data_IF_402109712549
#
_entry.id   IF_402109712549
#
_cell.length_a   1.000
_cell.length_b   1.000
_cell.length_c   1.000
_cell.angle_alpha   90.00
_cell.angle_beta   90.00
_cell.angle_gamma   90.00
#
_symmetry.space_group_name_H-M   'P 1'
#
loop_
_entity.id
_entity.type
_entity.pdbx_description
1 polymer ?
#
# COMPACT_ATOMS: atom_id res chain seq x y z
N UNK A 1 26.33 24.82 -31.18
CA UNK A 1 25.41 25.48 -30.84
C UNK A 1 23.97 25.47 -31.37
N UNK A 2 23.38 25.49 -32.14
CA UNK A 2 22.00 25.39 -32.60
C UNK A 2 20.75 24.03 -32.15
N UNK A 3 22.20 23.20 -32.23
CA UNK A 3 21.33 22.13 -31.77
C UNK A 3 20.55 21.80 -30.26
N UNK A 4 21.73 22.26 -29.32
CA UNK A 4 21.66 22.84 -28.14
C UNK A 4 20.68 23.64 -27.77
N UNK A 5 20.55 24.91 -28.40
CA UNK A 5 19.18 25.68 -28.28
C UNK A 5 18.16 25.13 -28.42
N UNK A 6 18.06 24.26 -30.19
CA UNK A 6 16.56 23.38 -30.48
C UNK A 6 16.25 22.57 -29.34
N UNK A 7 17.07 21.37 -28.32
CA UNK A 7 16.86 20.80 -27.35
C UNK A 7 16.20 21.75 -26.28
N UNK A 8 16.76 22.83 -26.26
CA UNK A 8 16.79 23.73 -24.97
C UNK A 8 14.89 24.46 -25.21
N UNK A 9 14.61 24.82 -26.48
CA UNK A 9 13.54 24.89 -26.61
C UNK A 9 12.01 24.35 -26.66
N UNK A 10 12.83 22.99 -27.11
CA UNK A 10 11.72 21.87 -27.18
C UNK A 10 11.46 21.39 -25.58
N UNK A 11 12.67 21.43 -24.99
CA UNK A 11 12.56 21.03 -23.18
C UNK A 11 11.55 22.44 -22.82
N UNK A 12 11.28 23.53 -22.89
CA UNK A 12 11.04 24.96 -22.70
C UNK A 12 9.71 25.06 -23.37
N UNK A 13 8.98 24.54 -24.18
CA UNK A 13 7.76 24.37 -24.90
C UNK A 13 6.71 23.68 -23.81
N UNK A 14 7.23 22.68 -23.13
CA UNK A 14 6.02 22.45 -22.59
C UNK A 14 6.46 23.12 -20.59
N UNK A 15 7.25 23.87 -20.81
CA UNK A 15 7.46 25.22 -19.74
C UNK A 15 7.01 26.34 -19.55
N UNK A 16 5.87 26.49 -20.78
CA UNK A 16 5.03 27.33 -21.23
C UNK A 16 3.91 27.47 -20.09
N UNK A 17 3.92 28.77 -19.18
CA UNK A 17 2.74 28.80 -17.78
C UNK A 17 1.53 28.17 -18.04
N UNK A 18 0.56 28.58 -18.97
CA UNK A 18 -0.70 27.78 -19.57
C UNK A 18 -0.42 25.92 -19.72
N UNK A 19 0.56 25.55 -19.77
CA UNK A 19 0.92 23.86 -20.25
C UNK A 19 0.77 23.32 -19.06
N UNK A 20 2.32 23.82 -18.20
CA UNK A 20 2.69 23.50 -16.36
C UNK A 20 1.17 23.11 -15.90
N UNK A 21 0.24 24.04 -16.06
CA UNK A 21 -0.80 24.15 -15.40
C UNK A 21 -2.19 22.75 -15.67
N UNK A 22 -2.00 22.56 -16.85
CA UNK A 22 -2.51 21.35 -17.80
C UNK A 22 -1.94 20.58 -17.28
N UNK A 23 -0.26 20.19 -16.79
CA UNK A 23 0.24 19.26 -16.90
C UNK A 23 0.39 19.14 -15.69
N UNK A 24 0.34 19.68 -14.81
CA UNK A 24 -0.20 19.60 -13.21
C UNK A 24 -1.47 19.05 -12.56
N UNK A 25 -2.02 19.42 -13.69
CA UNK A 25 -3.84 18.96 -13.62
C UNK A 25 -3.77 17.29 -13.62
N UNK A 26 -3.07 16.95 -14.82
CA UNK A 26 -3.35 16.00 -15.31
C UNK A 26 -2.47 15.05 -14.20
N UNK A 27 -1.07 15.27 -13.87
CA UNK A 27 -0.31 14.34 -13.00
C UNK A 27 -1.34 14.65 -11.45
N UNK A 28 -1.79 15.43 -11.38
CA UNK A 28 -2.74 15.37 -10.42
C UNK A 28 -3.80 14.22 -10.62
N UNK A 29 -4.33 14.12 -11.18
CA UNK A 29 -5.69 13.34 -11.73
C UNK A 29 -4.82 11.80 -12.08
N UNK A 30 -3.40 11.33 -12.72
CA UNK A 30 -3.30 9.95 -12.68
C UNK A 30 -2.63 9.84 -11.26
N UNK A 31 -2.41 10.57 -10.56
CA UNK A 31 -1.76 10.10 -8.78
C UNK A 31 -3.02 9.64 -8.23
N UNK A 32 -3.93 10.36 -8.12
CA UNK A 32 -5.18 10.15 -7.68
C UNK A 32 -5.72 9.17 -8.49
N UNK A 33 -5.78 8.21 -9.30
CA UNK A 33 -6.20 7.03 -10.02
C UNK A 33 -5.65 6.43 -9.54
N UNK A 34 -4.05 6.10 -9.48
CA UNK A 34 -3.12 5.42 -9.29
C UNK A 34 -3.26 5.38 -7.46
N UNK A 35 -3.99 6.00 -6.77
CA UNK A 35 -3.67 5.76 -5.24
C UNK A 35 -5.44 5.13 -4.87
N UNK A 36 -6.33 5.27 -5.82
CA UNK A 36 -7.31 4.39 -5.41
C UNK A 36 -7.24 3.28 -5.96
N UNK A 37 -6.67 2.57 -7.31
CA UNK A 37 -5.99 1.03 -7.37
C UNK A 37 -5.49 0.47 -6.64
N UNK A 38 -4.36 1.28 -6.26
CA UNK A 38 -3.91 0.75 -4.86
C UNK A 38 -4.17 0.71 -3.39
N UNK A 39 -4.99 1.49 -2.85
CA UNK A 39 -5.87 0.99 -1.81
C UNK A 39 -6.82 0.06 -1.95
N UNK A 40 -7.59 -0.12 -3.26
CA UNK A 40 -8.58 -0.88 -3.65
C UNK A 40 -7.93 -2.54 -3.29
N UNK A 41 -6.43 -2.46 -3.96
CA UNK A 41 -5.65 -4.04 -4.14
C UNK A 41 -5.13 -4.00 -2.56
N UNK A 42 -4.80 -2.86 -1.78
CA UNK A 42 -4.44 -3.00 -0.17
C UNK A 42 -5.60 -3.84 0.29
N UNK A 43 -7.07 -3.19 0.61
CA UNK A 43 -8.19 -3.78 0.91
C UNK A 43 -8.79 -5.30 0.63
N UNK A 44 -8.49 -5.45 -0.90
CA UNK A 44 -8.66 -6.90 -1.31
C UNK A 44 -7.80 -8.20 -0.59
N UNK A 45 -6.42 -7.51 -0.40
CA UNK A 45 -5.45 -8.19 0.22
C UNK A 45 -6.11 -8.51 2.01
N UNK A 46 -6.24 -7.10 2.45
CA UNK A 46 -6.99 -7.27 3.69
C UNK A 46 -8.24 -8.50 4.28
N UNK A 47 -9.15 -7.97 2.75
CA UNK A 47 -10.40 -9.08 2.99
C UNK A 47 -10.09 -10.33 2.78
N UNK A 48 -9.22 -10.91 1.73
CA UNK A 48 -8.21 -12.04 1.90
C UNK A 48 -7.75 -12.66 3.13
N UNK A 49 -7.27 -11.98 3.64
CA UNK A 49 -6.27 -12.70 4.58
C UNK A 49 -7.05 -12.40 5.94
N UNK A 50 -7.96 -11.61 6.07
CA UNK A 50 -8.61 -12.11 7.28
C UNK A 50 -9.73 -12.97 6.98
N UNK A 51 -10.39 -13.53 6.20
CA UNK A 51 -10.81 -15.14 5.51
C UNK A 51 -10.14 -15.96 5.95
N UNK A 52 -8.69 -15.99 4.98
CA UNK A 52 -8.22 -17.06 5.82
C UNK A 52 -7.41 -16.94 7.04
N UNK A 53 -7.37 -15.65 7.59
CA UNK A 53 -6.62 -15.96 9.49
C UNK A 53 -8.64 -16.57 10.07
N UNK A 54 -9.61 -16.42 9.13
CA UNK A 54 -11.27 -17.48 9.77
C UNK A 54 -10.76 -18.68 9.76
N UNK A 55 -10.47 -19.02 8.73
CA UNK A 55 -10.23 -20.70 8.44
C UNK A 55 -9.68 -21.13 9.14
N UNK A 56 -8.28 -20.52 9.33
CA UNK A 56 -7.11 -21.08 10.26
C UNK A 56 -7.85 -21.31 11.40
N UNK A 57 -8.57 -20.18 12.45
CA UNK A 57 -9.09 -20.35 13.52
C UNK A 57 -9.71 -21.38 13.65
N UNK A 58 -11.05 -21.19 12.42
CA UNK A 58 -11.74 -22.84 12.72
C UNK A 58 -11.22 -24.36 12.57
N UNK A 59 -9.88 -24.22 11.85
CA UNK A 59 -9.05 -25.50 11.62
C UNK A 59 -8.62 -25.75 12.88
N UNK A 60 -7.91 -24.62 13.75
CA UNK A 60 -7.38 -24.91 14.76
C UNK A 60 -8.43 -25.70 15.77
N UNK A 61 -9.49 -24.82 15.53
CA UNK A 61 -10.80 -24.92 17.44
C UNK A 61 -11.01 -26.39 16.42
N UNK A 62 -11.57 -27.10 15.16
CA UNK A 62 -12.40 -28.26 15.15
C UNK A 62 -11.24 -29.35 15.54
N UNK A 63 -9.85 -29.19 15.48
CA UNK A 63 -8.32 -30.02 15.91
C UNK A 63 -8.59 -30.05 17.33
N UNK A 64 -9.04 -29.00 17.78
CA UNK A 64 -8.69 -28.97 19.51
C UNK A 64 -10.09 -29.89 20.06
N UNK A 65 -11.12 -29.75 19.47
CA UNK A 65 -12.65 -30.85 19.44
C UNK A 65 -12.37 -32.03 19.40
N UNK A 66 -11.44 -32.47 18.32
CA UNK A 66 -11.68 -33.93 17.83
C UNK A 66 -10.37 -34.47 18.63
N UNK A 67 -9.47 -33.73 19.19
CA UNK A 67 -8.12 -34.14 20.35
C UNK A 67 -9.04 -35.02 21.43
N UNK A 68 -10.45 -34.34 21.70
CA UNK A 68 -11.41 -34.66 23.28
C UNK A 68 -11.59 -36.30 22.80
N UNK A 69 -11.85 -36.33 21.74
CA UNK A 69 -12.43 -37.75 21.30
C UNK A 69 -11.10 -39.02 20.74
N UNK A 70 -10.30 -38.62 19.93
CA UNK A 70 -9.23 -39.48 19.70
C UNK A 70 -7.88 -39.52 20.53
N UNK A 71 -7.20 -40.63 21.25
CA UNK A 71 -5.83 -40.41 21.25
C UNK A 71 -5.00 -40.64 20.56
N UNK A 72 -4.81 -40.08 19.61
CA UNK A 72 -3.28 -40.71 18.69
C UNK A 72 -2.01 -39.79 18.85
N UNK A 73 -1.15 -41.16 19.37
CA UNK A 73 0.48 -40.61 19.18
C UNK A 73 0.98 -39.24 19.60
N UNK A 74 1.24 -39.25 20.87
CA UNK A 74 2.05 -37.77 21.43
C UNK A 74 2.77 -37.19 20.51
N UNK A 75 3.79 -37.80 19.92
CA UNK A 75 4.81 -37.02 19.19
C UNK A 75 4.14 -36.55 17.31
N UNK A 76 3.29 -37.05 16.98
CA UNK A 76 2.39 -36.18 16.01
C UNK A 76 1.59 -35.17 16.56
N UNK A 77 1.21 -35.09 17.52
CA UNK A 77 -0.01 -34.37 17.96
C UNK A 77 1.01 -32.90 18.52
N UNK A 78 2.65 -33.06 19.04
CA UNK A 78 3.16 -32.28 19.09
C UNK A 78 3.95 -31.22 18.23
N UNK A 79 4.05 -31.82 16.60
CA UNK A 79 4.28 -31.15 15.29
C UNK A 79 3.45 -30.35 15.16
N UNK A 80 2.10 -31.26 15.06
CA UNK A 80 0.82 -30.09 14.31
C UNK A 80 0.67 -29.01 15.23
N UNK A 81 0.77 -29.25 16.26
CA UNK A 81 0.71 -28.30 17.25
C UNK A 81 1.20 -26.89 17.10
N UNK A 82 2.37 -27.22 17.02
CA UNK A 82 3.82 -26.08 16.43
C UNK A 82 3.22 -25.50 15.54
N UNK A 83 3.10 -26.06 14.52
CA UNK A 83 2.91 -26.18 13.25
C UNK A 83 1.47 -24.57 12.90
N UNK A 84 0.56 -24.94 13.74
CA UNK A 84 -0.99 -24.20 13.85
C UNK A 84 -0.66 -22.69 14.94
N UNK A 85 0.74 -22.98 15.69
CA UNK A 85 0.77 -22.24 16.47
C UNK A 85 1.74 -21.14 15.12
N UNK A 86 2.49 -21.39 14.82
CA UNK A 86 3.13 -20.91 14.08
C UNK A 86 2.49 -20.15 12.93
N UNK A 87 1.58 -20.84 12.01
CA UNK A 87 0.65 -20.09 11.23
C UNK A 87 -0.41 -19.27 12.05
N UNK A 88 -0.28 -19.66 13.10
CA UNK A 88 -1.93 -18.32 13.77
C UNK A 88 -0.66 -17.10 13.84
N UNK A 89 0.49 -17.41 14.66
CA UNK A 89 1.46 -16.25 14.34
C UNK A 89 1.63 -15.18 13.23
N UNK A 90 2.02 -16.22 12.46
CA UNK A 90 2.35 -15.86 10.84
C UNK A 90 0.98 -14.97 10.31
N UNK A 91 -0.16 -15.39 10.61
CA UNK A 91 -1.44 -14.74 9.89
C UNK A 91 -1.79 -13.58 10.29
N UNK A 92 -1.34 -14.04 11.92
CA UNK A 92 -1.91 -12.41 12.85
C UNK A 92 -0.96 -11.24 12.95
N UNK A 93 0.46 -11.62 11.95
CA UNK A 93 1.65 -10.38 12.19
C UNK A 93 0.87 -10.04 10.38
N UNK A 94 0.88 -10.84 9.51
CA UNK A 94 0.22 -9.99 8.22
C UNK A 94 -1.13 -9.74 8.32
N UNK A 95 -2.20 -9.61 9.11
CA UNK A 95 -3.00 -9.21 8.97
C UNK A 95 -2.72 -7.67 9.78
N UNK A 96 -1.26 -7.70 11.11
CA UNK A 96 -1.21 -6.86 11.71
C UNK A 96 -0.57 -5.83 9.76
N UNK A 97 0.34 -6.09 9.52
CA UNK A 97 1.08 -5.30 8.28
C UNK A 97 0.65 -5.39 7.01
N UNK A 98 -0.57 -5.82 6.81
CA UNK A 98 -2.31 -5.12 6.09
C UNK A 98 -2.74 -4.11 6.58
N UNK A 99 -3.13 -4.14 7.61
CA UNK A 99 -3.82 -3.19 8.71
C UNK A 99 -3.05 -1.83 8.43
N UNK A 100 -1.94 -1.55 9.06
CA UNK A 100 -1.08 -0.57 9.07
C UNK A 100 -0.89 -0.24 7.82
N UNK A 101 -0.48 -1.25 6.65
CA UNK A 101 -0.67 -0.67 5.12
C UNK A 101 -1.66 -0.48 4.64
N UNK A 102 -3.22 -0.64 4.99
CA UNK A 102 -4.67 0.39 4.72
C UNK A 102 -4.44 1.70 5.03
N UNK A 103 -4.22 1.62 6.54
CA UNK A 103 -4.09 3.03 7.00
C UNK A 103 -2.80 4.01 6.44
N UNK A 104 -1.43 3.22 6.01
CA UNK A 104 -0.85 4.58 5.18
C UNK A 104 -1.25 4.26 3.46
N UNK A 105 -2.02 3.61 2.96
CA UNK A 105 -2.59 3.71 1.43
C UNK A 105 -3.96 4.55 1.95
N UNK A 106 -4.58 5.10 3.00
CA UNK A 106 -5.97 5.81 2.82
C UNK A 106 -5.21 7.24 3.68
N UNK A 107 -4.01 7.26 4.07
CA UNK A 107 -3.35 8.25 4.32
C UNK A 107 -2.66 9.19 3.14
N UNK A 108 -2.15 7.87 1.84
CA UNK A 108 -1.84 8.53 0.58
C UNK A 108 -2.69 9.22 -0.16
N UNK A 109 -3.96 8.57 -0.09
CA UNK A 109 -4.99 8.70 -0.30
C UNK A 109 -5.50 10.41 -0.72
N UNK A 110 -5.79 10.02 0.72
CA UNK A 110 -6.57 11.73 1.39
C UNK A 110 -4.55 12.69 0.65
N UNK A 111 -3.83 12.68 0.85
CA UNK A 111 -2.67 13.58 0.32
C UNK A 111 -2.96 13.87 -1.15
N UNK A 112 -2.96 12.86 -1.54
CA UNK A 112 -3.24 12.83 -3.28
C UNK A 112 -4.96 13.80 -3.67
N UNK A 113 -5.83 13.53 -3.16
CA UNK A 113 -6.89 14.43 -3.24
C UNK A 113 -6.59 15.64 -2.68
N UNK A 114 -5.81 15.56 -1.72
CA UNK A 114 -4.85 17.26 -1.09
C UNK A 114 -4.85 17.97 -2.12
N UNK A 115 -3.80 17.57 -2.77
CA UNK A 115 -3.12 17.43 -4.58
C UNK A 115 -3.56 18.18 -5.48
N UNK A 116 -4.88 17.32 -5.24
CA UNK A 116 -6.25 17.72 -7.10
C UNK A 116 -6.61 19.34 -6.35
N UNK A 117 -6.98 19.17 -5.07
CA UNK A 117 -8.11 20.41 -4.68
C UNK A 117 -6.76 21.35 -4.71
N UNK A 118 -5.69 21.56 -4.30
CA UNK A 118 -4.33 22.00 -4.20
C UNK A 118 -3.84 22.63 -5.54
N UNK A 119 -4.36 21.79 -6.58
CA UNK A 119 -3.82 22.38 -7.74
C UNK A 119 -4.87 22.87 -8.62
N UNK A 120 -6.12 22.15 -8.62
CA UNK A 120 -7.27 23.21 -8.69
C UNK A 120 -7.70 24.42 -8.34
N UNK A 121 -7.37 24.58 -6.97
CA UNK A 121 -7.43 26.00 -6.28
C UNK A 121 -6.10 27.13 -6.16
N UNK A 122 -5.66 26.44 -7.06
CA UNK A 122 -4.05 27.27 -7.27
C UNK A 122 -3.54 27.44 -5.71
N UNK A 123 -3.27 26.93 -4.96
CA UNK A 123 -2.83 27.23 -3.48
C UNK A 123 -1.82 26.20 -2.83
N UNK A 124 -0.59 26.57 -3.77
CA UNK A 124 0.33 25.50 -2.77
C UNK A 124 0.41 24.87 -1.86
N UNK A 125 -0.14 25.86 -0.56
CA UNK A 125 -0.47 25.42 0.79
C UNK A 125 -0.56 23.70 1.06
N UNK A 126 -1.51 22.80 0.11
CA UNK A 126 -2.12 21.94 -0.29
C UNK A 126 -0.94 20.87 -1.38
N UNK A 127 0.38 21.05 -1.26
CA UNK A 127 0.99 20.81 -1.78
C UNK A 127 1.93 20.11 -1.01
N UNK A 128 2.54 20.40 -0.34
CA UNK A 128 3.42 20.35 1.01
C UNK A 128 3.34 18.48 1.24
N UNK A 129 1.79 18.83 1.96
CA UNK A 129 1.48 17.70 2.66
C UNK A 129 1.81 16.14 1.59
N UNK A 130 1.83 16.42 0.58
CA UNK A 130 1.75 15.07 -0.97
C UNK A 130 3.20 14.94 -0.69
N UNK A 131 3.53 16.33 -0.86
CA UNK A 131 5.62 15.93 -1.25
C UNK A 131 6.00 15.13 -0.12
N UNK A 132 5.72 15.63 1.31
CA UNK A 132 6.34 14.65 2.14
C UNK A 132 6.01 13.69 2.42
N UNK A 133 5.01 13.33 2.45
CA UNK A 133 4.15 11.75 1.86
C UNK A 133 4.99 11.13 0.63
N UNK A 134 5.04 11.45 -0.30
CA UNK A 134 5.57 10.79 -1.47
C UNK A 134 7.34 10.35 -1.70
N UNK A 135 7.76 11.63 -0.75
CA UNK A 135 9.51 11.40 -0.54
C UNK A 135 9.58 10.28 0.61
N UNK A 136 9.09 10.28 1.74
CA UNK A 136 9.05 8.87 2.69
C UNK A 136 8.54 7.94 2.34
N UNK A 137 7.39 7.86 1.43
CA UNK A 137 7.01 7.03 0.56
C UNK A 137 8.17 5.99 -0.35
N UNK A 138 9.02 6.88 -1.13
CA UNK A 138 9.88 6.55 -1.79
C UNK A 138 11.30 6.45 -1.15
N UNK A 139 11.56 6.65 -0.32
CA UNK A 139 12.54 6.56 0.63
C UNK A 139 12.27 5.12 1.14
N UNK A 140 11.60 4.64 1.48
CA UNK A 140 11.09 3.36 2.83
C UNK A 140 11.37 2.44 1.69
N UNK A 141 10.46 2.46 -0.23
CA UNK A 141 10.80 1.73 -0.83
C UNK A 141 12.26 1.52 -1.22
N UNK A 142 12.95 2.41 -1.78
CA UNK A 142 14.25 2.49 -1.89
C UNK A 142 15.11 1.43 -0.90
N UNK A 143 15.21 1.37 0.36
CA UNK A 143 15.75 1.13 1.60
C UNK A 143 15.13 -0.33 1.59
N UNK A 144 13.73 -0.95 1.05
CA UNK A 144 13.57 -2.26 0.75
C UNK A 144 14.37 -2.61 -0.16
N UNK A 145 14.48 -2.02 -1.71
CA UNK A 145 15.12 -2.33 -2.55
C UNK A 145 16.59 -2.74 -2.26
N UNK A 146 17.53 -2.20 -1.78
CA UNK A 146 18.86 -2.07 -1.38
C UNK A 146 18.88 -3.00 0.07
N UNK A 147 18.12 -3.64 0.54
CA UNK A 147 17.84 -4.66 1.76
C UNK A 147 18.00 -5.72 1.24
#
# INVERSE_FOLDING_TARGET
MQLVNRIIEAVNLPLSPKYLRVTAILIAIYKVLTAHVFLFVMLLGLAHAEEMSTILQMSIADQKDGEYIWTTSEQEESINEWRFKSAEKLASVTLCVLYIGTTVATIYVLSCLGLLIGTLRNRHEFFIPWMVVDFFGTLAIGSVVLA
#
